data_IF_221902520804
#
_entry.id   IF_221902520804
#
_cell.length_a   1.000
_cell.length_b   1.000
_cell.length_c   1.000
_cell.angle_alpha   90.00
_cell.angle_beta   90.00
_cell.angle_gamma   90.00
#
_symmetry.space_group_name_H-M   'P 1'
#
loop_
_entity.id
_entity.type
_entity.pdbx_description
1 polymer ?
#
# COMPACT_ATOMS: atom_id res chain seq x y z
N UNK A 1 59.57 -0.66 -10.68
CA UNK A 1 58.39 0.12 -10.85
C UNK A 1 57.43 -0.22 -11.50
N UNK A 2 57.75 -0.98 -12.49
CA UNK A 2 56.12 -1.26 -13.61
C UNK A 2 55.11 -2.39 -12.83
N UNK A 3 56.07 -2.82 -12.08
CA UNK A 3 55.00 -4.55 -11.00
C UNK A 3 54.05 -3.51 -9.94
N UNK A 4 54.63 -1.83 -9.35
CA UNK A 4 53.75 -1.91 -8.44
C UNK A 4 52.28 -1.40 -8.69
N UNK A 5 52.77 -0.70 -10.27
CA UNK A 5 51.65 0.24 -10.81
C UNK A 5 50.32 -0.83 -11.55
N UNK A 6 50.98 -1.75 -11.46
CA UNK A 6 49.92 -2.95 -11.75
C UNK A 6 49.24 -3.24 -10.51
N UNK A 7 49.36 -3.41 -9.50
CA UNK A 7 49.20 -3.84 -8.26
C UNK A 7 48.27 -2.40 -7.80
N UNK A 8 48.45 -1.47 -8.29
CA UNK A 8 47.63 -0.31 -8.01
C UNK A 8 46.29 -0.05 -8.79
N UNK A 9 46.54 -0.45 -10.02
CA UNK A 9 45.08 -0.38 -10.78
C UNK A 9 44.20 -1.75 -11.19
N UNK A 10 44.92 -2.94 -10.55
CA UNK A 10 44.02 -4.12 -9.70
C UNK A 10 43.39 -3.67 -8.62
N UNK A 11 44.27 -2.75 -7.82
CA UNK A 11 43.44 -2.75 -6.31
C UNK A 11 42.24 -1.66 -6.69
N UNK A 12 42.24 -0.85 -8.38
CA UNK A 12 41.16 0.26 -8.53
C UNK A 12 39.87 -0.46 -9.13
N UNK A 13 40.51 -1.18 -9.82
CA UNK A 13 39.13 -2.21 -10.64
C UNK A 13 38.56 -2.99 -9.13
N UNK A 14 39.40 -3.40 -8.50
CA UNK A 14 38.57 -4.60 -7.11
C UNK A 14 37.62 -3.83 -6.25
N UNK A 15 37.95 -2.67 -6.28
CA UNK A 15 36.83 -1.35 -5.15
C UNK A 15 36.01 -1.11 -6.14
N UNK A 16 36.43 -1.11 -7.52
CA UNK A 16 34.88 0.00 -8.42
C UNK A 16 33.94 -1.50 -8.93
N UNK A 17 34.36 -2.69 -8.40
CA UNK A 17 33.54 -3.44 -8.69
C UNK A 17 32.33 -3.80 -7.18
N UNK A 18 32.73 -3.02 -6.23
CA UNK A 18 31.38 -3.39 -5.53
C UNK A 18 30.61 -2.49 -5.27
N UNK A 19 30.61 -1.76 -5.99
CA UNK A 19 29.29 -0.98 -6.54
C UNK A 19 27.97 -1.53 -7.38
N UNK A 20 28.01 -3.10 -6.74
CA UNK A 20 26.82 -3.61 -6.68
C UNK A 20 25.80 -3.04 -5.96
N UNK A 21 24.85 -2.49 -6.63
CA UNK A 21 23.72 -2.18 -6.37
C UNK A 21 22.83 -2.36 -4.94
N UNK A 22 22.81 -2.33 -3.95
CA UNK A 22 22.17 -2.63 -2.84
C UNK A 22 20.96 -1.98 -3.37
N UNK A 23 20.46 -2.89 -4.19
CA UNK A 23 18.36 -2.49 -4.39
C UNK A 23 18.16 -3.11 -2.85
N UNK A 24 18.21 -1.88 -1.94
CA UNK A 24 17.75 -2.16 -0.73
C UNK A 24 15.87 -2.90 -1.13
N UNK A 25 16.23 -4.54 -0.62
CA UNK A 25 15.11 -5.19 -0.63
C UNK A 25 14.18 -5.11 0.56
N UNK A 26 13.61 -3.66 -0.03
CA UNK A 26 12.49 -2.67 0.58
C UNK A 26 11.57 -3.97 0.58
N UNK A 27 11.74 -4.94 1.55
CA UNK A 27 11.50 -6.37 1.76
C UNK A 27 9.87 -6.00 2.95
N UNK A 28 8.62 -5.77 2.10
CA UNK A 28 7.17 -5.70 3.29
C UNK A 28 7.23 -3.96 3.58
N UNK A 29 8.06 -3.01 3.09
CA UNK A 29 6.97 -1.72 2.61
C UNK A 29 6.67 -1.08 1.89
N UNK A 30 5.04 -1.26 1.90
CA UNK A 30 4.00 -0.62 1.09
C UNK A 30 4.47 0.95 1.02
N UNK A 31 4.34 1.87 -0.19
CA UNK A 31 4.89 3.18 -0.30
C UNK A 31 3.97 3.24 -1.60
N UNK A 32 2.64 3.47 -1.98
CA UNK A 32 1.76 4.11 -2.63
C UNK A 32 0.84 5.30 -3.40
N UNK A 33 1.00 5.94 -4.11
CA UNK A 33 -0.16 6.95 -4.27
C UNK A 33 -0.89 6.65 -4.99
N UNK A 34 -2.12 7.23 -4.61
CA UNK A 34 -3.04 6.86 -5.14
C UNK A 34 -4.36 8.41 -5.38
N UNK A 35 -5.05 8.36 -6.77
CA UNK A 35 -5.66 9.81 -6.58
C UNK A 35 -7.15 8.84 -6.46
N UNK A 36 -7.74 9.48 -5.20
CA UNK A 36 -9.58 8.33 -4.47
C UNK A 36 -10.55 9.37 -5.56
N UNK A 37 -11.27 9.04 -6.07
CA UNK A 37 -12.38 10.18 -6.43
C UNK A 37 -13.33 10.06 -6.32
N UNK A 38 -13.82 9.76 -4.77
CA UNK A 38 -14.60 9.82 -3.93
C UNK A 38 -14.41 10.06 -2.69
N UNK A 39 -15.20 10.15 -1.33
CA UNK A 39 -15.09 10.07 -0.20
C UNK A 39 -15.38 8.71 -0.01
N UNK A 40 -14.00 8.31 0.90
CA UNK A 40 -14.34 7.07 1.31
C UNK A 40 -13.81 7.05 2.84
N UNK A 41 -14.56 5.60 3.81
CA UNK A 41 -13.72 6.06 5.18
C UNK A 41 -12.66 4.43 5.40
N UNK A 42 -12.26 5.26 6.79
CA UNK A 42 -10.61 4.12 6.77
C UNK A 42 -11.14 4.19 8.59
N UNK A 43 -11.44 3.05 8.92
CA UNK A 43 -11.93 2.70 10.51
C UNK A 43 -13.02 3.50 10.34
N UNK A 44 -13.54 4.28 11.24
CA UNK A 44 -14.30 5.45 11.63
C UNK A 44 -14.49 6.70 11.51
N UNK A 45 -13.23 6.61 10.17
CA UNK A 45 -12.66 8.16 9.56
C UNK A 45 -13.05 8.14 8.30
N UNK A 46 -14.03 9.34 7.75
CA UNK A 46 -14.57 9.83 6.79
C UNK A 46 -13.06 10.76 6.24
N UNK A 47 -13.46 10.29 4.61
CA UNK A 47 -11.63 11.21 4.03
C UNK A 47 -12.13 11.49 2.95
N UNK A 48 -12.43 12.82 2.62
CA UNK A 48 -12.65 13.44 1.20
C UNK A 48 -11.44 12.73 -0.05
N UNK A 49 -12.13 13.32 -1.37
CA UNK A 49 -11.99 12.56 -2.35
C UNK A 49 -10.45 13.35 -2.99
N UNK A 50 -9.64 12.96 -3.27
CA UNK A 50 -7.92 13.42 -3.48
C UNK A 50 -7.06 12.49 -3.76
N UNK A 51 -6.05 13.07 -3.43
CA UNK A 51 -4.15 12.41 -4.12
C UNK A 51 -4.04 11.83 -2.37
N UNK A 52 -3.64 10.58 -2.36
CA UNK A 52 -3.72 9.90 -0.98
C UNK A 52 -2.05 9.25 -1.16
N UNK A 53 -0.84 9.18 -0.22
CA UNK A 53 -0.04 8.43 0.06
C UNK A 53 -0.34 7.28 0.91
N UNK A 54 -0.23 5.99 1.11
CA UNK A 54 -1.00 4.94 1.54
C UNK A 54 0.96 3.91 1.74
N UNK A 55 1.60 3.90 3.08
CA UNK A 55 2.69 3.63 3.58
C UNK A 55 2.17 2.77 4.74
N UNK A 56 3.30 1.46 4.57
CA UNK A 56 3.53 1.02 6.07
C UNK A 56 4.24 1.33 7.09
N UNK A 57 4.17 1.64 8.10
CA UNK A 57 4.81 2.26 9.40
C UNK A 57 5.27 1.30 10.43
N UNK A 58 4.49 -0.12 10.24
CA UNK A 58 5.08 -1.11 11.38
C UNK A 58 6.19 -1.96 10.04
N UNK A 59 7.32 -2.97 11.15
CA UNK A 59 7.92 -3.74 10.25
C UNK A 59 7.36 -5.11 10.77
N UNK A 60 6.16 -5.46 11.42
CA UNK A 60 5.53 -6.53 11.68
C UNK A 60 4.75 -7.07 10.56
N UNK A 61 5.88 -8.40 9.99
CA UNK A 61 4.77 -8.65 9.02
C UNK A 61 3.32 -9.35 9.10
N UNK A 62 3.05 -9.62 10.37
CA UNK A 62 1.33 -10.36 11.00
C UNK A 62 0.32 -9.02 10.91
N UNK A 63 0.90 -8.15 11.27
CA UNK A 63 0.10 -6.70 11.77
C UNK A 63 1.03 -5.75 11.53
N UNK A 64 0.50 -5.16 10.18
CA UNK A 64 1.10 -3.83 9.44
C UNK A 64 -0.18 -2.84 9.10
N UNK A 65 0.63 -1.62 10.10
CA UNK A 65 0.04 -0.70 10.37
C UNK A 65 0.21 0.56 8.85
N UNK A 66 -0.82 0.53 8.52
CA UNK A 66 -0.91 1.41 7.11
C UNK A 66 -1.33 3.08 7.79
N UNK A 67 -0.51 3.96 7.08
CA UNK A 67 -0.66 5.39 7.34
C UNK A 67 -1.56 5.72 6.26
N UNK A 68 -3.00 6.18 5.92
CA UNK A 68 -3.00 6.96 4.47
C UNK A 68 -3.38 8.64 4.82
N UNK A 69 -2.47 9.11 4.12
CA UNK A 69 -2.13 10.87 4.33
C UNK A 69 -2.63 11.46 2.92
N UNK A 70 -3.19 12.79 2.89
CA UNK A 70 -3.44 13.34 1.86
C UNK A 70 -2.21 14.33 1.62
N UNK A 71 -2.32 14.15 -0.10
CA UNK A 71 -0.93 14.77 -0.06
C UNK A 71 -0.46 15.99 0.24
N UNK A 72 -1.35 17.29 0.86
CA UNK A 72 -1.32 17.86 1.63
C UNK A 72 -0.86 18.24 3.17
N UNK A 73 -0.74 17.08 3.23
CA UNK A 73 -0.40 16.64 4.62
C UNK A 73 -1.68 16.91 5.86
N UNK A 74 -2.61 17.85 5.45
CA UNK A 74 -3.77 18.05 6.38
C UNK A 74 -4.81 16.88 6.98
N UNK A 75 -5.00 15.74 5.84
CA UNK A 75 -6.07 14.91 6.70
C UNK A 75 -4.98 13.76 6.58
N UNK A 76 -5.01 12.85 7.35
CA UNK A 76 -4.85 11.37 7.73
C UNK A 76 -5.57 10.28 8.58
N UNK A 77 -5.44 8.82 8.31
CA UNK A 77 -5.52 7.86 8.72
C UNK A 77 -4.81 6.94 8.91
N UNK A 78 -4.62 6.35 10.80
CA UNK A 78 -3.94 4.60 10.36
C UNK A 78 -4.83 3.84 10.84
N UNK A 79 -5.17 2.28 10.14
CA UNK A 79 -4.87 1.24 10.52
C UNK A 79 -4.54 -0.03 10.72
N UNK A 80 -4.99 -0.79 11.30
CA UNK A 80 -4.31 -2.12 11.47
C UNK A 80 -4.95 -2.72 10.73
N UNK A 81 -3.71 -3.87 9.77
CA UNK A 81 -4.21 -4.70 8.49
C UNK A 81 -3.41 -6.16 8.55
N UNK A 82 -4.14 -7.33 8.14
CA UNK A 82 -3.37 -8.25 8.05
C UNK A 82 -3.23 -9.12 6.95
N UNK A 83 -2.13 -9.27 6.04
CA UNK A 83 -1.81 -10.17 5.49
C UNK A 83 -2.56 -10.84 4.64
N UNK A 84 -3.22 -10.60 3.06
CA UNK A 84 -3.76 -11.57 2.47
C UNK A 84 -3.05 -12.20 1.45
N UNK A 85 -3.33 -13.46 1.13
CA UNK A 85 -2.44 -13.84 -0.25
C UNK A 85 -3.72 -13.69 -1.49
N UNK A 86 -3.10 -13.51 -2.47
CA UNK A 86 -4.05 -13.61 -3.84
C UNK A 86 -2.87 -14.18 -4.71
N UNK A 87 -3.44 -13.60 -6.39
CA UNK A 87 -2.62 -13.47 -7.38
C UNK A 87 -1.62 -12.61 -7.67
N UNK A 88 -0.45 -12.40 -7.73
CA UNK A 88 0.84 -11.43 -8.32
C UNK A 88 -0.18 -10.47 -9.40
N UNK A 89 -0.04 -9.19 -9.00
CA UNK A 89 -1.11 -7.82 -9.17
C UNK A 89 -0.04 -7.50 -10.21
N UNK A 90 -0.18 -6.85 -11.52
CA UNK A 90 -0.11 -6.62 -12.85
C UNK A 90 0.40 -4.67 -12.24
N UNK A 91 -0.19 -4.69 -11.51
CA UNK A 91 -0.20 -3.22 -10.88
C UNK A 91 -0.50 -2.74 -9.66
N UNK A 92 -0.33 -1.83 -8.86
CA UNK A 92 -0.66 -1.73 -7.44
C UNK A 92 -1.63 -0.95 -7.69
N UNK A 93 -2.94 -1.57 -6.65
CA UNK A 93 -4.18 -1.24 -6.35
C UNK A 93 -4.53 -0.83 -4.68
N UNK A 94 -5.96 -0.08 -4.69
CA UNK A 94 -6.50 0.01 -3.53
C UNK A 94 -7.82 -0.42 -3.98
N UNK A 95 -8.24 -1.38 -2.91
CA UNK A 95 -9.84 -2.58 -2.97
C UNK A 95 -10.50 -1.41 -2.20
N UNK A 96 -11.67 -1.27 -2.26
CA UNK A 96 -12.64 0.06 -1.32
C UNK A 96 -14.16 -1.53 -1.83
N UNK A 97 -14.88 -1.39 -0.29
CA UNK A 97 -15.86 -1.56 -0.44
C UNK A 97 -17.06 -0.91 -0.28
N UNK A 98 -17.70 -1.16 -1.58
CA UNK A 98 -19.05 0.10 -1.76
C UNK A 98 -20.32 -0.64 -1.14
N UNK A 99 -21.34 0.26 -0.75
CA UNK A 99 -22.40 0.12 0.06
C UNK A 99 -23.08 1.41 -0.26
N UNK A 100 -24.14 0.90 -1.65
CA UNK A 100 -25.13 2.63 -1.65
C UNK A 100 -23.95 3.47 -2.37
N UNK A 101 -23.90 4.36 -1.46
CA UNK A 101 -22.91 5.89 -1.86
C UNK A 101 -21.80 6.17 -0.83
N UNK A 102 -21.76 5.08 0.03
CA UNK A 102 -20.27 4.74 0.66
C UNK A 102 -19.33 3.75 0.51
N UNK A 103 -17.97 4.61 0.72
CA UNK A 103 -16.78 3.56 0.18
C UNK A 103 -15.90 3.14 1.60
N UNK A 104 -15.54 2.02 1.94
CA UNK A 104 -15.21 1.95 2.47
C UNK A 104 -13.74 1.46 2.18
N UNK A 105 -11.93 1.49 3.10
CA UNK A 105 -10.90 0.84 2.01
C UNK A 105 -10.99 -0.58 2.75
N UNK A 106 -10.47 -1.88 1.45
CA UNK A 106 -10.90 -2.93 2.09
C UNK A 106 -9.08 -3.33 1.81
N UNK A 107 -8.52 -3.07 0.54
CA UNK A 107 -7.50 -3.53 0.83
C UNK A 107 -6.19 -3.18 -0.08
N UNK A 108 -4.89 -2.97 0.22
CA UNK A 108 -3.92 -2.62 -0.74
C UNK A 108 -2.83 -3.67 -1.26
N UNK A 109 -2.56 -3.55 -2.56
CA UNK A 109 -1.71 -4.50 -3.29
C UNK A 109 -0.38 -3.86 -4.12
N UNK A 110 0.35 -4.07 -3.65
CA UNK A 110 1.52 -3.60 -4.68
C UNK A 110 2.10 -4.61 -6.18
N UNK A 111 2.53 -3.61 -7.30
CA UNK A 111 2.73 -4.65 -8.08
C UNK A 111 3.83 -5.79 -8.23
N UNK A 112 3.82 -6.55 -8.78
CA UNK A 112 4.43 -7.69 -8.43
C UNK A 112 4.61 -8.40 -7.11
N UNK A 113 3.91 -8.51 -6.46
CA UNK A 113 3.48 -8.79 -5.11
C UNK A 113 1.93 -9.81 -5.45
N UNK A 114 2.36 -11.08 -4.39
CA UNK A 114 0.84 -12.28 -4.47
C UNK A 114 0.15 -11.76 -3.01
N UNK A 115 1.12 -11.15 -1.86
CA UNK A 115 0.77 -10.70 -0.59
C UNK A 115 0.13 -8.95 -0.83
N UNK A 116 -1.41 -9.12 -0.35
CA UNK A 116 -2.20 -8.08 -0.55
C UNK A 116 -2.17 -7.60 1.32
N UNK A 117 -2.42 -6.40 1.74
CA UNK A 117 -2.91 -6.21 2.96
C UNK A 117 -4.51 -5.46 2.89
N UNK A 118 -4.99 -6.27 3.92
CA UNK A 118 -6.74 -6.31 4.45
C UNK A 118 -6.66 -5.82 5.28
N UNK A 119 -7.92 -4.47 5.14
CA UNK A 119 -7.91 -3.72 6.41
C UNK A 119 -9.31 -4.64 7.11
N UNK A 120 -9.60 -4.34 8.72
CA UNK A 120 -10.50 -5.54 9.38
C UNK A 120 -12.16 -4.33 8.94
N UNK A 121 -13.08 -5.06 8.99
CA UNK A 121 -14.29 -4.13 8.49
C UNK A 121 -14.66 -3.57 10.13
N UNK A 122 -14.48 -2.22 9.57
CA UNK A 122 -15.24 -1.18 10.90
C UNK A 122 -16.46 -1.43 11.34
N UNK A 123 -16.75 -0.72 12.34
CA UNK A 123 -18.22 -0.91 13.57
C UNK A 123 -18.95 -0.13 12.04
N UNK A 124 -18.73 1.11 11.45
CA UNK A 124 -19.27 1.93 10.53
C UNK A 124 -19.75 1.24 9.52
N UNK A 125 -18.64 0.21 9.14
CA UNK A 125 -18.82 -0.43 7.38
C UNK A 125 -19.61 -1.87 7.56
N UNK A 126 -19.90 -2.55 8.69
CA UNK A 126 -20.73 -3.68 9.28
C UNK A 126 -22.14 -3.07 9.84
N UNK A 127 -22.51 -1.72 9.89
CA UNK A 127 -23.77 -0.93 9.75
C UNK A 127 -24.32 -0.79 8.70
N UNK A 128 -23.40 -0.10 7.60
CA UNK A 128 -23.90 0.06 5.83
C UNK A 128 -24.18 -0.90 5.48
N UNK A 129 -22.90 -2.38 5.86
CA UNK A 129 -23.72 -3.61 5.33
C UNK A 129 -25.05 -4.38 5.66
N UNK A 130 -25.00 -4.04 6.84
CA UNK A 130 -26.47 -4.80 7.51
C UNK A 130 -27.91 -3.76 6.35
N UNK A 131 -27.80 -2.53 6.62
CA UNK A 131 -28.13 -1.75 5.70
C UNK A 131 -28.73 -2.05 4.50
N UNK A 132 -27.82 -2.22 3.45
CA UNK A 132 -27.83 -2.54 2.30
C UNK A 132 -28.28 -4.07 1.96
N UNK A 133 -28.50 -4.79 3.03
CA UNK A 133 -28.41 -6.56 2.90
C UNK A 133 -30.06 -5.96 3.43
N UNK A 134 -30.58 -5.39 4.59
CA UNK A 134 -31.91 -5.03 4.77
C UNK A 134 -32.37 -4.64 2.86
N UNK A 135 -32.01 -3.81 2.67
CA UNK A 135 -32.50 -2.86 1.45
C UNK A 135 -32.83 -4.20 -0.21
N UNK A 136 -31.89 -5.10 0.09
CA UNK A 136 -31.73 -6.29 -1.06
C UNK A 136 -30.71 -5.66 -2.20
N UNK A 137 -29.42 -4.47 -1.72
CA UNK A 137 -29.15 -4.02 -3.03
C UNK A 137 -27.99 -4.85 -2.77
N UNK A 138 -27.16 -5.16 -4.48
CA UNK A 138 -26.53 -5.73 -4.85
C UNK A 138 -24.72 -5.06 -3.87
N UNK A 139 -23.96 -5.38 -2.93
CA UNK A 139 -22.49 -4.90 -2.67
C UNK A 139 -21.62 -5.13 -3.81
N UNK A 140 -20.99 -3.99 -4.00
CA UNK A 140 -20.00 -3.77 -5.14
C UNK A 140 -18.56 -3.65 -4.65
N UNK A 141 -17.58 -4.05 -5.43
CA UNK A 141 -16.24 -3.51 -4.71
C UNK A 141 -15.65 -2.89 -5.75
N UNK A 142 -15.03 -1.66 -5.86
CA UNK A 142 -14.20 -0.73 -6.40
C UNK A 142 -12.84 -0.54 -6.26
N UNK A 143 -11.85 -0.60 -7.28
CA UNK A 143 -10.87 -0.99 -7.27
C UNK A 143 -10.08 0.23 -7.63
N UNK A 144 -8.92 1.29 -7.44
CA UNK A 144 -8.20 2.40 -7.71
C UNK A 144 -7.02 1.86 -7.99
N UNK A 145 -6.47 2.10 -8.72
CA UNK A 145 -5.51 2.19 -9.45
C UNK A 145 -3.93 2.80 -8.41
N UNK A 146 -3.16 2.76 -8.18
CA UNK A 146 -2.28 2.90 -7.59
C UNK A 146 -0.53 3.11 -8.01
N UNK A 147 0.30 3.98 -7.82
CA UNK A 147 1.61 4.23 -7.84
C UNK A 147 2.74 4.12 -7.04
N UNK A 148 3.65 3.53 -7.44
CA UNK A 148 5.07 3.59 -6.62
C UNK A 148 5.48 4.99 -6.62
#
# INVERSE_FOLDING_TARGET
MKKQAYTMIAMIVLVGSLAISAKAQTSGRIALIANIPFEFSIGNKSLPAGEYTVRSISDDSRNVVLRIQSRDGKTSAMLQTSTVEGKAQERAKLVFHRYGNQYFFAQAWVDGDSRGLEAQKSRAERAAEREIAAIKMATASVVVTARR
#
